data_IF_059309079836
#
_entry.id   IF_059309079836
#
_cell.length_a   1.000
_cell.length_b   1.000
_cell.length_c   1.000
_cell.angle_alpha   90.00
_cell.angle_beta   90.00
_cell.angle_gamma   90.00
#
_symmetry.space_group_name_H-M   'P 1'
#
loop_
_entity.id
_entity.type
_entity.pdbx_description
1 polymer ?
#
# COMPACT_ATOMS: atom_id res chain seq x y z
N UNK A 1 6.80 6.15 -19.18
CA UNK A 1 5.11 6.16 -18.51
C UNK A 1 5.08 7.22 -17.05
N UNK A 2 4.36 8.00 -17.28
CA UNK A 2 3.92 8.82 -15.64
C UNK A 2 1.93 8.46 -15.26
N UNK A 3 1.99 8.23 -13.94
CA UNK A 3 1.03 8.02 -14.05
C UNK A 3 0.44 8.65 -12.26
N UNK A 4 -0.80 9.04 -12.13
CA UNK A 4 -1.27 9.65 -10.64
C UNK A 4 -2.14 8.70 -10.18
N UNK A 5 -2.42 8.45 -8.81
CA UNK A 5 -3.16 7.74 -8.26
C UNK A 5 -4.21 8.98 -7.38
N UNK A 6 -4.50 7.94 -6.41
CA UNK A 6 -5.63 8.37 -5.45
C UNK A 6 -5.99 9.78 -5.32
N UNK A 7 -4.57 10.53 -5.05
CA UNK A 7 -5.02 12.43 -4.80
C UNK A 7 -5.23 12.51 -5.79
N UNK A 8 -4.70 12.46 -7.15
CA UNK A 8 -5.80 13.35 -8.28
C UNK A 8 -7.09 12.40 -8.85
N UNK A 9 -7.40 11.24 -8.51
CA UNK A 9 -8.50 10.68 -8.77
C UNK A 9 -9.68 11.42 -7.98
N UNK A 10 -9.38 11.77 -6.61
CA UNK A 10 -10.19 12.05 -6.14
C UNK A 10 -10.40 13.84 -5.36
N UNK A 11 -9.35 14.17 -6.28
CA UNK A 11 -9.88 16.06 -6.45
C UNK A 11 -10.56 16.75 -7.16
N UNK A 12 -10.88 17.79 -6.80
CA UNK A 12 -12.36 18.84 -7.93
C UNK A 12 -11.33 19.09 -8.79
N UNK A 13 -10.50 19.35 -8.91
CA UNK A 13 -9.69 19.76 -10.11
C UNK A 13 -8.26 18.77 -10.80
N UNK A 14 -8.79 17.52 -10.35
CA UNK A 14 -8.22 16.38 -11.08
C UNK A 14 -7.57 16.87 -12.61
N UNK A 15 -8.16 17.17 -13.31
CA UNK A 15 -8.43 16.97 -14.81
C UNK A 15 -7.80 18.74 -15.19
N UNK A 16 -7.81 19.60 -14.42
CA UNK A 16 -6.84 20.92 -14.55
C UNK A 16 -5.61 20.76 -14.15
N UNK A 17 -5.06 19.72 -12.96
CA UNK A 17 -4.12 19.81 -12.44
C UNK A 17 -3.29 18.04 -13.01
N UNK A 18 -3.85 17.95 -14.10
CA UNK A 18 -3.28 16.67 -14.57
C UNK A 18 -2.48 17.57 -16.28
N UNK A 19 -3.87 18.34 -16.46
CA UNK A 19 -3.48 19.34 -17.87
C UNK A 19 -2.17 20.25 -17.57
N UNK A 20 -2.54 20.49 -16.56
CA UNK A 20 -1.36 21.82 -15.99
C UNK A 20 0.34 20.42 -16.13
N UNK A 21 0.21 19.36 -15.03
CA UNK A 21 2.04 19.09 -15.37
C UNK A 21 2.18 18.47 -16.54
N UNK A 22 1.08 18.23 -17.49
CA UNK A 22 1.63 17.67 -18.70
C UNK A 22 1.56 18.88 -19.57
N UNK A 23 1.63 20.33 -20.00
CA UNK A 23 2.15 21.19 -20.12
C UNK A 23 3.34 21.32 -19.66
N UNK A 24 3.73 21.45 -18.04
CA UNK A 24 5.01 21.38 -17.69
C UNK A 24 5.95 20.79 -17.82
N UNK A 25 5.68 19.38 -18.04
CA UNK A 25 6.52 18.63 -18.53
C UNK A 25 6.52 17.98 -19.69
N UNK A 26 5.76 18.30 -20.23
CA UNK A 26 5.43 17.95 -22.05
C UNK A 26 5.88 16.50 -21.87
N UNK A 27 5.17 15.93 -21.04
CA UNK A 27 4.56 13.98 -21.33
C UNK A 27 3.07 13.94 -20.75
N UNK A 28 2.43 13.02 -21.30
CA UNK A 28 1.10 12.28 -21.03
C UNK A 28 1.18 12.16 -19.35
N UNK A 29 0.14 12.23 -18.46
CA UNK A 29 0.20 11.79 -17.41
C UNK A 29 -1.64 11.12 -17.41
N UNK A 30 -1.14 9.65 -16.89
CA UNK A 30 -2.14 8.78 -16.75
C UNK A 30 -2.55 9.00 -15.35
N UNK A 31 -4.13 9.35 -15.10
CA UNK A 31 -4.82 8.90 -13.85
C UNK A 31 -5.32 7.30 -13.54
N UNK A 32 -4.92 6.71 -13.18
CA UNK A 32 -5.32 4.85 -12.83
C UNK A 32 -5.93 4.92 -11.76
N UNK A 33 -7.18 4.02 -11.90
CA UNK A 33 -7.82 3.60 -10.99
C UNK A 33 -7.57 3.07 -9.66
N UNK A 34 -8.28 2.42 -8.84
CA UNK A 34 -7.24 1.93 -7.42
C UNK A 34 -7.56 -0.03 -8.06
N UNK A 35 -8.24 -0.26 -8.83
CA UNK A 35 -8.39 -1.38 -8.80
C UNK A 35 -6.91 -1.66 -10.07
N UNK A 36 -6.75 -0.81 -11.12
CA UNK A 36 -5.20 -0.75 -11.73
C UNK A 36 -4.33 -1.04 -10.97
N UNK A 37 -4.19 0.19 -9.78
CA UNK A 37 -2.76 0.26 -9.27
C UNK A 37 -2.69 -1.24 -8.11
N UNK A 38 -3.66 -1.38 -7.71
CA UNK A 38 -3.51 -2.95 -6.96
C UNK A 38 -3.80 -4.02 -7.87
N UNK A 39 -3.65 -4.31 -9.28
CA UNK A 39 -3.29 -4.72 -10.06
C UNK A 39 -1.38 -4.90 -10.36
N UNK A 40 -1.30 -3.59 -10.01
CA UNK A 40 0.05 -3.64 -10.44
C UNK A 40 1.18 -4.14 -9.45
N UNK A 41 0.62 -4.62 -8.45
CA UNK A 41 1.43 -5.73 -7.19
C UNK A 41 1.28 -6.77 -7.63
N UNK A 42 0.59 -7.35 -8.95
CA UNK A 42 1.00 -8.50 -9.39
C UNK A 42 2.73 -8.81 -10.43
N UNK A 43 3.11 -7.61 -10.60
CA UNK A 43 4.53 -7.72 -11.27
C UNK A 43 5.44 -7.68 -9.91
N UNK A 44 5.10 -7.80 -8.53
CA UNK A 44 5.78 -7.87 -8.07
C UNK A 44 6.39 -9.42 -8.06
N UNK A 45 7.95 -9.77 -7.93
CA UNK A 45 8.25 -10.71 -8.74
C UNK A 45 8.42 -11.91 -7.94
N UNK A 46 7.39 -12.03 -6.37
CA UNK A 46 7.13 -12.82 -5.58
C UNK A 46 5.68 -13.20 -5.50
N UNK A 47 5.11 -12.28 -6.38
CA UNK A 47 3.45 -11.83 -5.97
C UNK A 47 2.70 -13.52 -6.16
N UNK A 48 3.52 -13.61 -7.69
CA UNK A 48 2.74 -15.05 -8.20
C UNK A 48 3.43 -16.55 -7.58
N UNK A 49 4.43 -16.85 -6.58
CA UNK A 49 5.00 -17.42 -6.18
C UNK A 49 4.98 -17.77 -5.04
N UNK A 50 3.79 -16.86 -3.86
CA UNK A 50 3.64 -17.34 -2.49
C UNK A 50 2.31 -17.66 -2.30
N UNK A 51 1.92 -18.65 -1.81
CA UNK A 51 0.91 -18.82 -0.99
C UNK A 51 0.93 -18.55 0.23
N UNK A 52 -0.24 -18.27 0.71
CA UNK A 52 -0.76 -17.68 1.76
C UNK A 52 -0.07 -16.40 2.26
N UNK A 53 0.00 -15.60 1.43
CA UNK A 53 -0.07 -14.44 1.48
C UNK A 53 -0.65 -13.09 0.96
N UNK A 54 -0.88 -12.01 2.22
CA UNK A 54 -1.54 -10.83 1.10
C UNK A 54 -0.82 -9.50 1.13
N UNK A 55 -0.61 -8.79 0.18
CA UNK A 55 0.11 -8.08 -0.28
C UNK A 55 -0.35 -6.77 -0.06
N UNK A 56 -0.36 -5.70 0.67
CA UNK A 56 -0.83 -4.87 1.07
C UNK A 56 -0.06 -3.43 0.57
N UNK A 57 -0.66 -2.54 0.00
CA UNK A 57 0.14 -1.15 0.13
C UNK A 57 -1.19 0.11 0.57
N UNK A 58 -0.79 0.49 1.70
CA UNK A 58 -1.65 1.65 2.20
C UNK A 58 -0.93 2.95 2.19
N UNK A 59 -1.94 3.85 1.15
CA UNK A 59 -1.32 4.85 0.56
C UNK A 59 -1.98 6.24 1.31
N UNK A 60 -1.67 7.78 0.87
CA UNK A 60 -2.78 8.53 1.42
C UNK A 60 -4.10 8.30 1.48
N UNK A 61 -4.42 8.10 0.15
CA UNK A 61 -6.21 7.91 0.28
C UNK A 61 -6.63 6.72 -0.04
N UNK A 62 -5.56 5.82 -0.83
CA UNK A 62 -6.76 4.34 -0.85
C UNK A 62 -5.71 3.42 -0.52
N UNK A 63 -6.45 1.98 0.12
CA UNK A 63 -5.90 1.22 0.55
C UNK A 63 -5.63 -0.14 -1.12
N UNK A 64 -4.39 -0.82 -0.99
CA UNK A 64 -4.61 -1.68 -2.51
C UNK A 64 -4.23 -3.02 -2.16
N UNK A 65 -4.81 -4.17 -2.07
CA UNK A 65 -4.80 -5.41 -1.89
C UNK A 65 -4.60 -6.38 -2.44
N UNK A 66 -3.91 -7.29 -2.89
CA UNK A 66 -3.44 -8.18 -3.89
C UNK A 66 -3.33 -9.44 -2.95
N UNK A 67 -3.84 -10.47 -3.69
CA UNK A 67 -3.60 -12.58 -3.27
C UNK A 67 -3.57 -13.11 -4.13
N UNK A 68 -2.77 -14.10 -4.47
CA UNK A 68 -2.51 -14.63 -5.46
C UNK A 68 -2.38 -16.43 -4.95
N UNK A 69 -3.84 -17.36 -5.13
CA UNK A 69 -3.85 -18.42 -4.63
C UNK A 69 -4.00 -19.45 -5.87
N UNK A 70 -3.71 -20.74 -5.69
CA UNK A 70 -4.42 -21.61 -6.88
C UNK A 70 -4.56 -20.97 -8.50
N UNK A 71 -3.46 -20.29 -8.98
CA UNK A 71 -3.65 -19.47 -10.22
C UNK A 71 -4.55 -18.50 -9.98
N UNK A 72 -5.49 -18.11 -9.51
CA UNK A 72 -6.50 -17.00 -9.24
C UNK A 72 -5.68 -15.64 -8.19
N UNK A 73 -6.31 -14.01 -8.92
CA UNK A 73 -5.76 -13.25 -8.49
C UNK A 73 -7.08 -12.70 -7.60
N UNK A 74 -7.09 -12.19 -6.62
CA UNK A 74 -7.82 -11.73 -5.83
C UNK A 74 -7.37 -10.18 -5.41
N UNK A 75 -8.22 -9.14 -5.90
CA UNK A 75 -7.54 -7.64 -6.01
C UNK A 75 -8.65 -7.06 -5.53
N UNK A 76 -8.09 -6.28 -4.49
CA UNK A 76 -9.14 -4.77 -4.49
C UNK A 76 -8.11 -3.78 -4.33
N UNK A 77 -9.37 -2.57 -4.64
CA UNK A 77 -8.79 -0.91 -3.70
C UNK A 77 -9.72 -0.89 -3.08
N UNK A 78 -9.40 -0.15 -2.01
CA UNK A 78 -10.37 0.73 -0.90
C UNK A 78 -10.14 1.93 -0.66
N UNK A 79 -11.06 2.62 -0.67
CA UNK A 79 -11.26 4.23 -0.15
C UNK A 79 -10.54 4.69 1.04
N UNK A 80 -9.88 3.76 1.81
CA UNK A 80 -9.49 4.02 2.96
C UNK A 80 -7.62 4.30 2.93
N UNK A 81 -7.11 5.25 3.39
CA UNK A 81 -6.04 5.57 3.39
C UNK A 81 -5.69 6.64 4.47
N UNK A 82 -4.41 6.53 4.92
CA UNK A 82 -3.79 7.03 5.87
C UNK A 82 -4.06 8.82 6.17
N UNK A 83 -4.09 9.92 4.71
CA UNK A 83 -4.45 10.86 4.84
C UNK A 83 -6.04 11.13 4.95
N UNK A 84 -6.69 9.79 4.14
CA UNK A 84 -8.25 10.20 3.99
C UNK A 84 -8.45 9.97 5.76
N UNK A 85 -7.99 9.07 6.59
CA UNK A 85 -8.30 8.52 8.08
C UNK A 85 -8.08 9.91 8.74
N UNK A 86 -6.40 10.46 8.28
CA UNK A 86 -6.31 11.74 9.41
C UNK A 86 -7.44 13.12 8.92
N UNK A 87 -7.89 13.04 7.92
CA UNK A 87 -8.63 13.64 7.38
C UNK A 87 -10.09 13.51 7.61
N UNK A 88 -10.77 12.85 8.64
CA UNK A 88 -11.90 12.06 8.85
C UNK A 88 -12.89 12.04 7.72
N UNK A 89 -12.14 11.87 6.60
CA UNK A 89 -12.59 11.35 5.35
C UNK A 89 -12.97 10.18 5.28
N UNK A 90 -13.26 9.46 5.48
CA UNK A 90 -13.27 7.82 5.73
C UNK A 90 -14.62 7.05 5.49
N UNK A 91 -15.09 6.03 5.08
CA UNK A 91 -16.21 6.32 5.16
C UNK A 91 -16.95 4.71 5.84
N UNK A 92 -17.74 4.40 6.39
CA UNK A 92 -18.29 3.02 7.22
C UNK A 92 -18.40 1.77 5.82
N UNK A 93 -19.29 2.55 5.35
CA UNK A 93 -19.19 1.45 4.24
C UNK A 93 -17.91 0.67 3.14
N UNK A 94 -16.74 1.51 3.59
CA UNK A 94 -15.92 1.11 2.77
C UNK A 94 -15.06 -0.09 3.80
N UNK A 95 -14.97 -0.05 5.22
CA UNK A 95 -14.43 -0.42 6.33
C UNK A 95 -15.04 -1.53 5.92
N UNK A 96 -16.64 -1.51 5.81
CA UNK A 96 -17.61 -2.85 5.63
C UNK A 96 -17.17 -3.57 4.36
N UNK A 97 -17.25 -2.97 3.43
CA UNK A 97 -16.36 -3.78 2.60
C UNK A 97 -15.39 -4.27 2.16
N UNK A 98 -14.00 -3.81 2.71
CA UNK A 98 -13.40 -4.29 3.01
C UNK A 98 -13.05 -5.52 4.25
N UNK A 99 -13.80 -5.58 5.27
CA UNK A 99 -14.13 -6.12 6.03
C UNK A 99 -14.57 -7.66 5.67
N UNK A 100 -15.63 -7.54 5.03
CA UNK A 100 -16.78 -8.85 3.78
C UNK A 100 -15.15 -9.06 3.35
N UNK A 101 -14.58 -8.14 2.49
CA UNK A 101 -14.18 -8.79 1.08
C UNK A 101 -12.09 -9.91 2.05
N UNK A 102 -12.28 -9.24 3.56
CA UNK A 102 -11.14 -9.72 4.13
C UNK A 102 -11.79 -10.76 4.27
N UNK A 103 -13.50 -11.41 4.94
CA UNK A 103 -13.29 -12.97 5.84
C UNK A 103 -13.59 -13.62 4.59
N UNK A 104 -13.42 -13.53 3.32
CA UNK A 104 -13.77 -14.11 2.63
C UNK A 104 -12.29 -14.86 2.06
N UNK A 105 -11.15 -14.31 2.32
CA UNK A 105 -10.08 -15.15 2.62
C UNK A 105 -9.83 -16.23 3.38
N UNK A 106 -8.95 -17.21 3.10
CA UNK A 106 -8.48 -18.08 3.71
C UNK A 106 -7.01 -18.58 3.63
N UNK A 107 -6.59 -19.01 4.90
CA UNK A 107 -5.02 -19.51 4.90
C UNK A 107 -4.23 -18.28 4.31
N UNK A 108 -4.54 -17.20 4.76
CA UNK A 108 -3.35 -16.52 4.96
C UNK A 108 -2.59 -15.70 6.29
N UNK A 109 -1.37 -16.08 6.07
CA UNK A 109 -0.53 -16.36 7.53
C UNK A 109 0.29 -14.70 7.31
N UNK A 110 0.55 -14.62 6.60
CA UNK A 110 1.97 -13.57 6.14
C UNK A 110 1.50 -11.81 5.20
N UNK A 111 1.97 -10.87 5.63
CA UNK A 111 1.67 -9.92 5.54
C UNK A 111 2.78 -9.38 4.98
N UNK A 112 2.65 -8.76 3.63
CA UNK A 112 3.77 -7.90 2.95
C UNK A 112 3.08 -6.64 2.34
N UNK A 113 3.66 -5.82 3.76
CA UNK A 113 3.67 -4.32 3.27
C UNK A 113 4.14 -3.53 1.69
N UNK A 114 3.97 -3.01 1.27
CA UNK A 114 4.19 -2.51 -0.15
C UNK A 114 4.52 -0.51 0.52
N UNK A 115 4.71 0.00 -0.22
CA UNK A 115 5.12 1.81 0.04
C UNK A 115 5.74 2.19 1.20
N UNK A 116 5.23 3.10 1.84
CA UNK A 116 6.68 4.36 2.70
C UNK A 116 6.19 3.61 3.66
N UNK A 117 4.76 3.51 4.08
CA UNK A 117 4.41 3.52 5.60
C UNK A 117 4.78 2.32 6.20
N UNK A 118 4.21 1.56 5.90
CA UNK A 118 4.85 -0.07 6.14
C UNK A 118 6.80 0.19 6.38
N UNK A 119 7.37 0.73 5.73
CA UNK A 119 8.99 0.31 5.61
C UNK A 119 9.15 1.37 6.31
N UNK A 120 8.82 2.37 6.82
CA UNK A 120 9.00 3.37 7.91
C UNK A 120 8.55 2.82 8.86
N UNK A 121 7.75 2.58 9.57
CA UNK A 121 7.43 1.36 10.53
C UNK A 121 8.43 0.48 10.63
N UNK A 122 8.51 -0.80 9.73
CA UNK A 122 9.64 -1.45 10.44
C UNK A 122 10.90 -0.94 10.71
N UNK A 123 10.98 0.29 9.42
CA UNK A 123 12.45 0.66 9.72
C UNK A 123 12.64 1.26 11.48
N UNK A 124 11.81 2.19 12.02
CA UNK A 124 12.32 2.27 13.08
C UNK A 124 11.91 1.36 14.37
N UNK A 125 11.82 0.38 14.14
CA UNK A 125 11.65 -1.03 14.98
C UNK A 125 13.30 -1.80 14.43
N UNK A 126 14.08 -1.20 13.89
CA UNK A 126 15.06 -2.25 13.51
C UNK A 126 15.07 -3.19 12.97
N UNK A 127 13.74 -3.73 12.05
CA UNK A 127 13.25 -5.14 11.71
C UNK A 127 12.72 -4.73 9.88
N UNK A 128 13.08 -5.73 9.33
CA UNK A 128 12.56 -6.28 8.04
C UNK A 128 11.29 -6.68 8.04
N UNK A 129 10.90 -7.77 9.35
CA UNK A 129 9.95 -8.36 9.36
C UNK A 129 9.40 -8.46 11.30
N UNK A 130 8.09 -8.71 11.44
CA UNK A 130 7.75 -8.46 12.84
C UNK A 130 6.62 -9.36 13.15
N UNK A 131 6.35 -10.16 14.17
CA UNK A 131 5.20 -10.55 14.34
C UNK A 131 4.04 -9.62 14.46
N UNK A 132 2.86 -10.33 14.85
CA UNK A 132 1.29 -9.80 14.36
C UNK A 132 1.45 -8.66 16.07
N UNK A 133 2.06 -9.70 16.98
CA UNK A 133 2.28 -9.26 18.50
C UNK A 133 3.02 -7.79 18.37
N UNK A 134 3.69 -8.24 18.46
CA UNK A 134 5.02 -6.96 18.74
C UNK A 134 4.44 -6.17 17.50
N UNK A 135 4.04 -6.11 16.09
CA UNK A 135 3.23 -4.85 15.46
C UNK A 135 2.27 -4.22 16.02
N UNK A 136 1.67 -4.84 16.66
CA UNK A 136 0.01 -4.12 17.81
C UNK A 136 0.87 -3.33 18.64
N UNK A 137 1.72 -4.02 19.64
CA UNK A 137 2.34 -3.24 20.56
C UNK A 137 3.04 -2.14 20.07
N UNK A 138 4.28 -2.10 19.04
CA UNK A 138 4.53 -0.94 18.87
C UNK A 138 4.00 0.33 18.22
N UNK A 139 3.03 -0.64 17.25
CA UNK A 139 2.43 0.50 16.78
C UNK A 139 1.42 1.44 18.04
N UNK A 140 0.89 0.88 19.26
CA UNK A 140 0.41 1.79 20.03
C UNK A 140 1.29 2.04 20.88
N UNK A 141 2.44 2.44 21.01
CA UNK A 141 3.45 2.91 21.40
C UNK A 141 4.04 4.14 20.38
N UNK A 142 4.19 4.01 19.30
CA UNK A 142 3.51 4.82 18.08
C UNK A 142 2.91 5.94 18.31
N UNK A 143 1.56 5.58 18.28
CA UNK A 143 0.08 6.19 18.31
C UNK A 143 0.35 7.42 19.64
N UNK A 144 0.86 6.89 20.77
CA UNK A 144 1.01 7.42 21.98
C UNK A 144 2.01 8.72 21.76
N UNK A 145 2.35 9.28 20.65
CA UNK A 145 3.43 9.98 20.58
C UNK A 145 2.78 11.01 19.86
N UNK A 146 3.06 12.66 20.33
CA UNK A 146 2.82 13.69 19.36
C UNK A 146 3.48 13.63 18.20
N UNK A 147 2.88 14.60 17.29
CA UNK A 147 4.00 14.96 15.93
C UNK A 147 5.43 14.96 16.28
N UNK A 148 5.92 15.81 17.21
CA UNK A 148 7.16 16.53 17.61
C UNK A 148 8.08 15.35 18.02
N UNK A 149 7.57 14.88 18.99
CA UNK A 149 8.30 13.08 19.46
C UNK A 149 8.41 12.28 18.68
N UNK A 150 7.77 12.42 17.53
CA UNK A 150 7.87 11.21 15.98
C UNK A 150 8.98 11.75 15.62
N UNK A 151 9.32 12.91 15.32
CA UNK A 151 10.38 13.69 14.42
C UNK A 151 11.37 13.46 15.36
N UNK A 152 11.36 13.90 16.32
CA UNK A 152 12.27 13.93 16.85
C UNK A 152 13.44 12.98 17.41
N UNK A 153 12.35 11.44 17.78
CA UNK A 153 13.12 10.15 18.12
C UNK A 153 12.96 9.18 16.86
N UNK A 154 12.33 9.47 15.80
CA UNK A 154 12.56 8.34 14.52
C UNK A 154 12.86 9.14 13.39
N UNK A 155 13.75 10.77 13.67
CA UNK A 155 13.76 11.49 11.95
C UNK A 155 12.98 11.39 11.42
N UNK A 156 11.48 11.29 11.57
CA UNK A 156 10.38 11.35 10.54
C UNK A 156 10.08 13.12 9.84
N UNK A 157 10.15 12.81 8.68
CA UNK A 157 9.32 13.88 7.97
C UNK A 157 8.24 14.68 8.51
N UNK A 158 7.61 15.78 8.43
CA UNK A 158 6.41 15.93 8.96
C UNK A 158 5.14 15.47 8.54
N UNK A 159 5.15 15.60 7.43
CA UNK A 159 3.89 14.82 6.49
C UNK A 159 4.21 12.84 7.13
N UNK A 160 5.33 12.81 7.23
CA UNK A 160 5.11 11.12 7.32
C UNK A 160 4.89 11.17 8.72
N UNK A 161 5.35 11.78 10.04
CA UNK A 161 5.13 11.93 11.45
C UNK A 161 3.46 12.24 11.95
N UNK A 162 2.61 12.90 10.33
CA UNK A 162 1.38 13.30 10.39
C UNK A 162 0.37 11.68 10.37
N UNK A 163 0.96 11.24 9.13
CA UNK A 163 -0.11 10.11 8.71
C UNK A 163 0.23 8.54 9.12
N UNK A 164 1.31 8.05 9.66
CA UNK A 164 1.87 6.81 9.96
C UNK A 164 1.01 6.31 10.98
N UNK A 165 0.21 6.99 11.78
CA UNK A 165 -0.54 6.13 12.96
C UNK A 165 -1.67 5.93 12.12
N UNK A 166 -2.27 6.68 11.27
CA UNK A 166 -3.51 6.15 10.70
C UNK A 166 -3.12 5.34 8.89
N UNK A 167 -2.04 5.04 8.99
CA UNK A 167 -1.60 3.61 8.16
C UNK A 167 -1.83 2.36 9.01
N UNK A 168 -0.95 2.49 10.19
CA UNK A 168 -0.88 1.85 11.18
C UNK A 168 -2.52 1.37 11.53
N UNK A 169 -3.41 2.24 11.65
CA UNK A 169 -5.14 1.63 11.89
C UNK A 169 -5.24 0.88 10.70
N UNK A 170 -5.28 1.00 9.51
CA UNK A 170 -5.70 0.16 8.34
C UNK A 170 -4.88 -0.88 8.55
N UNK A 171 -3.43 -1.10 8.59
CA UNK A 171 -2.49 -2.35 9.00
C UNK A 171 -2.81 -3.10 9.80
N UNK A 172 -3.22 -3.04 11.20
CA UNK A 172 -4.22 -3.46 12.32
C UNK A 172 -5.17 -4.16 12.01
N UNK A 173 -6.48 -3.32 11.20
CA UNK A 173 -7.10 -3.98 10.73
C UNK A 173 -7.04 -5.29 10.15
N UNK A 174 -6.71 -5.54 9.19
CA UNK A 174 -6.10 -6.30 7.86
C UNK A 174 -5.35 -7.45 9.24
N UNK A 175 -4.27 -7.31 9.65
CA UNK A 175 -3.75 -8.26 10.47
C UNK A 175 -4.75 -9.33 11.72
N UNK A 176 -5.56 -8.25 11.99
CA UNK A 176 -6.37 -8.83 13.23
C UNK A 176 -7.47 -9.56 12.62
N UNK A 177 -8.19 -9.36 11.19
CA UNK A 177 -9.22 -10.13 10.84
C UNK A 177 -8.73 -10.83 9.87
N UNK A 178 -7.79 -11.04 9.37
CA UNK A 178 -6.83 -12.16 8.84
C UNK A 178 -6.34 -13.07 9.80
N UNK A 179 -5.95 -12.72 10.99
CA UNK A 179 -5.23 -13.50 12.11
C UNK A 179 -3.78 -14.00 11.62
N UNK A 180 -3.20 -12.53 10.83
CA UNK A 180 -1.98 -12.70 10.66
C UNK A 180 -0.80 -13.13 11.42
N UNK A 181 0.58 -13.90 11.05
CA UNK A 181 1.26 -14.25 12.06
C UNK A 181 2.20 -13.18 12.05
N UNK A 182 2.94 -12.85 10.63
CA UNK A 182 3.95 -12.09 10.59
C UNK A 182 3.79 -11.00 9.56
N UNK A 183 4.21 -9.98 9.39
CA UNK A 183 4.33 -8.64 8.55
C UNK A 183 5.93 -8.48 8.18
N UNK A 184 5.76 -8.18 7.04
CA UNK A 184 7.52 -7.87 6.36
C UNK A 184 6.70 -6.81 5.32
N UNK A 185 8.45 -6.05 4.88
CA UNK A 185 7.64 -4.96 3.93
C UNK A 185 8.95 -5.11 2.39
N UNK A 186 8.56 -4.59 1.60
CA UNK A 186 9.51 -4.86 0.57
C UNK A 186 9.95 -3.68 0.11
N UNK A 187 10.96 -3.47 -0.71
CA UNK A 187 11.51 -2.24 -1.39
C UNK A 187 10.20 -2.18 -2.75
N UNK A 188 9.93 -3.05 -3.03
CA UNK A 188 9.07 -3.12 -4.42
C UNK A 188 7.90 -1.62 -4.00
N UNK A 189 7.65 -0.61 -5.18
CA UNK A 189 6.54 -0.18 -4.93
C UNK A 189 5.85 -0.23 -6.74
N UNK A 190 5.15 0.90 -6.58
CA UNK A 190 3.78 1.31 -7.95
C UNK A 190 5.18 1.37 -9.08
N UNK A 191 6.38 2.58 -8.12
CA UNK A 191 7.20 2.57 -9.56
C UNK A 191 7.77 1.25 -10.42
N UNK A 192 8.30 0.29 -9.47
CA UNK A 192 9.08 -0.37 -10.23
C UNK A 192 8.17 -1.56 -10.98
N UNK A 193 6.64 -1.81 -10.67
CA UNK A 193 5.59 -2.64 -11.35
C UNK A 193 5.43 -1.73 -12.25
N UNK A 194 5.17 -0.29 -12.48
CA UNK A 194 4.77 0.03 -14.10
C UNK A 194 5.88 0.31 -14.99
N UNK A 195 8.03 0.18 -14.34
CA UNK A 195 8.59 -0.08 -14.97
C UNK A 195 8.77 -1.45 -15.52
N UNK A 196 8.08 -2.41 -14.82
CA UNK A 196 8.46 -3.97 -15.49
C UNK A 196 7.35 -4.01 -16.54
N UNK A 197 5.63 -3.91 -16.23
CA UNK A 197 4.84 -3.42 -16.42
C UNK A 197 5.03 -3.13 -18.18
N UNK A 198 5.63 -2.16 -18.71
CA UNK A 198 6.14 -1.46 -19.30
C UNK A 198 7.49 -1.93 -20.33
N UNK A 199 8.22 -2.50 -19.88
CA UNK A 199 9.12 -3.05 -20.11
C UNK A 199 8.64 -4.50 -21.45
N UNK A 200 7.69 -5.27 -20.21
CA UNK A 200 6.87 -6.04 -20.78
C UNK A 200 6.41 -6.00 -22.17
N UNK A 201 5.39 -4.48 -21.75
CA UNK A 201 4.96 -4.83 -23.14
C UNK A 201 5.63 -3.97 -24.35
N UNK A 202 6.73 -3.07 -24.07
CA UNK A 202 7.74 -3.03 -25.26
C UNK A 202 8.12 -4.21 -26.14
N UNK A 203 8.65 -4.98 -25.03
CA UNK A 203 9.30 -6.17 -25.59
C UNK A 203 8.96 -7.42 -25.73
N UNK A 204 7.24 -7.70 -25.69
CA UNK A 204 6.76 -9.10 -25.31
C UNK A 204 7.25 -9.90 -24.54
N UNK A 205 7.96 -9.86 -23.64
CA UNK A 205 9.26 -11.14 -22.87
C UNK A 205 8.27 -10.05 -21.28
N UNK A 206 8.25 -11.63 -20.37
CA UNK A 206 7.97 -11.96 -19.38
C UNK A 206 9.32 -11.75 -18.58
N UNK A 207 10.01 -10.59 -17.83
CA UNK A 207 10.92 -10.38 -17.05
C UNK A 207 10.99 -11.42 -15.70
N UNK A 208 11.25 -12.61 -15.59
CA UNK A 208 11.66 -12.88 -14.08
C UNK A 208 12.86 -12.54 -13.65
N UNK A 209 13.18 -11.30 -13.25
CA UNK A 209 13.85 -10.33 -12.58
C UNK A 209 14.36 -11.13 -11.18
N UNK A 210 13.73 -12.70 -10.92
CA UNK A 210 14.19 -13.61 -9.70
C UNK A 210 14.42 -14.76 -10.41
N UNK A 211 15.18 -15.42 -10.86
CA UNK A 211 15.36 -16.90 -11.44
C UNK A 211 16.14 -17.00 -9.37
N UNK A 212 15.68 -18.15 -8.70
CA UNK A 212 16.31 -18.31 -7.27
C UNK A 212 17.56 -18.70 -8.07
#
# INVERSE_FOLDING_TARGET
EIVATSAFRNSNNSEDARRYLENKINHPVRIISGLEEAKLISYHPKAQSNINKIYVDVGGGSTECYIYENGKHSIQSFQLGAVRLMLKKDNKSEWKRMNKWLAEQENIDTLIGLGGNIKAFLNINKSKKMSSKDFIKNAKDLKGLNIDEKIKKYNFSEDRADVIDYAMIIFERIINQLKIKEIRSTKWGVSDSIAVKTFNELYSKKISIYKD
#
